data_IF_902181420626
#
_entry.id   IF_902181420626
#
_cell.length_a   1.000
_cell.length_b   1.000
_cell.length_c   1.000
_cell.angle_alpha   90.00
_cell.angle_beta   90.00
_cell.angle_gamma   90.00
#
_symmetry.space_group_name_H-M   'P 1'
#
loop_
_entity.id
_entity.type
_entity.pdbx_description
1 polymer ?
#
# COMPACT_ATOMS: atom_id res chain seq x y z
N UNK A 1 -6.07 21.40 6.93
CA UNK A 1 -5.33 20.72 5.73
C UNK A 1 -6.05 19.05 6.09
N UNK A 2 -6.03 18.47 5.35
CA UNK A 2 -6.59 16.64 5.17
C UNK A 2 -5.29 15.72 4.72
N UNK A 3 -4.99 15.29 5.43
CA UNK A 3 -3.38 14.44 5.05
C UNK A 3 -3.79 13.43 5.89
N UNK A 4 -3.24 11.95 4.62
CA UNK A 4 -3.22 10.90 5.81
C UNK A 4 -1.65 10.57 4.85
N UNK A 5 -0.81 9.90 5.99
CA UNK A 5 0.18 9.25 5.85
C UNK A 5 0.06 8.18 6.58
N UNK A 6 0.49 6.48 6.34
CA UNK A 6 0.99 5.52 6.63
C UNK A 6 2.41 5.11 6.58
N UNK A 7 3.43 5.21 7.54
CA UNK A 7 4.49 4.94 7.54
C UNK A 7 4.64 3.35 7.99
N UNK A 8 5.82 2.87 6.83
CA UNK A 8 6.16 1.61 7.31
C UNK A 8 7.72 1.29 7.41
N UNK A 9 8.26 0.30 8.69
CA UNK A 9 9.72 -0.22 8.63
C UNK A 9 9.94 -1.70 8.51
N UNK A 10 10.86 -1.53 8.31
CA UNK A 10 11.03 -3.32 8.16
C UNK A 10 12.74 -3.27 7.71
N UNK A 11 13.24 -4.24 8.52
CA UNK A 11 14.50 -4.67 8.26
C UNK A 11 14.88 -6.47 8.12
N UNK A 12 15.27 -6.74 7.08
CA UNK A 12 15.46 -8.30 7.20
C UNK A 12 16.43 -8.87 6.07
N UNK A 13 16.59 -10.08 6.37
CA UNK A 13 18.28 -10.48 5.52
C UNK A 13 17.07 -11.44 4.45
N UNK A 14 16.69 -10.95 3.47
CA UNK A 14 16.43 -11.17 1.79
C UNK A 14 17.18 -12.12 1.53
N UNK A 15 16.82 -12.88 0.57
CA UNK A 15 17.63 -13.78 -0.33
C UNK A 15 17.62 -12.86 -1.53
N UNK A 16 19.32 -13.37 -2.24
CA UNK A 16 19.47 -11.65 -3.28
C UNK A 16 18.72 -12.57 -4.11
N UNK A 17 17.77 -11.21 -5.34
CA UNK A 17 16.92 -11.22 -6.21
C UNK A 17 16.08 -9.73 -6.30
N UNK A 18 15.14 -9.73 -7.12
CA UNK A 18 14.37 -8.35 -7.20
C UNK A 18 13.16 -8.37 -6.28
N UNK A 19 12.57 -7.87 -6.03
CA UNK A 19 11.00 -7.42 -5.12
C UNK A 19 9.85 -6.43 -5.06
N UNK A 20 9.09 -6.94 -5.16
CA UNK A 20 8.06 -5.61 -5.25
C UNK A 20 7.42 -5.90 -3.57
N UNK A 21 6.63 -4.32 -3.75
CA UNK A 21 6.50 -4.19 -2.56
C UNK A 21 5.02 -3.92 -3.11
N UNK A 22 3.69 -4.31 -2.14
CA UNK A 22 2.39 -3.64 -2.15
C UNK A 22 2.29 -2.93 -1.06
N UNK A 23 0.56 -2.64 -0.73
CA UNK A 23 0.09 -2.10 0.18
C UNK A 23 -1.26 -2.58 -0.47
N UNK A 24 -2.11 -3.45 0.94
CA UNK A 24 -3.68 -4.39 0.48
C UNK A 24 -4.36 -3.22 1.35
N UNK A 25 -5.34 -2.39 0.58
CA UNK A 25 -5.95 -1.54 1.04
C UNK A 25 -7.30 -2.02 0.48
N UNK A 26 -8.43 -1.28 1.32
CA UNK A 26 -10.27 -1.17 0.58
C UNK A 26 -10.49 0.24 0.86
N UNK A 27 -11.28 0.66 0.08
CA UNK A 27 -12.11 1.79 0.76
C UNK A 27 -13.74 1.47 0.95
N UNK A 28 -13.68 1.64 2.17
CA UNK A 28 -15.13 1.15 2.65
C UNK A 28 -15.03 0.48 4.26
N UNK A 29 -15.59 0.97 4.86
CA UNK A 29 -15.49 -0.09 6.82
C UNK A 29 -16.29 -1.26 6.49
N UNK A 30 -15.56 -2.65 7.12
CA UNK A 30 -16.00 -3.98 8.15
C UNK A 30 -16.98 -3.04 8.47
N UNK A 31 -18.21 -3.94 8.21
CA UNK A 31 -19.63 -3.64 9.00
C UNK A 31 -20.11 -4.84 9.29
N UNK A 32 -21.03 -4.99 10.31
CA UNK A 32 -21.80 -5.94 10.75
C UNK A 32 -22.93 -5.86 10.60
N UNK A 33 -24.56 -6.26 9.86
CA UNK A 33 -25.52 -6.10 9.10
C UNK A 33 -26.28 -7.46 9.65
N UNK A 34 -26.99 -7.60 10.53
CA UNK A 34 -27.88 -9.04 10.34
C UNK A 34 -26.93 -9.96 10.84
N UNK A 35 -25.78 -10.00 11.41
CA UNK A 35 -24.68 -11.11 11.67
C UNK A 35 -23.78 -11.40 10.14
N UNK A 36 -24.03 -11.02 8.86
CA UNK A 36 -22.84 -10.82 8.15
C UNK A 36 -22.38 -9.82 7.84
N UNK A 37 -20.84 -10.16 7.80
CA UNK A 37 -20.01 -8.88 7.62
C UNK A 37 -20.28 -8.70 5.60
N UNK A 38 -20.54 -6.87 6.26
CA UNK A 38 -20.68 -6.41 4.82
C UNK A 38 -19.87 -4.83 4.73
N UNK A 39 -19.20 -5.09 3.81
CA UNK A 39 -18.46 -3.02 3.26
C UNK A 39 -19.30 -2.18 3.34
N UNK A 40 -19.26 -1.41 4.37
CA UNK A 40 -20.15 -0.36 4.32
C UNK A 40 -19.18 0.89 3.67
N UNK A 41 -19.63 1.39 2.25
CA UNK A 41 -19.17 2.93 1.17
C UNK A 41 -19.79 3.70 1.79
N UNK A 42 -20.56 4.24 2.44
CA UNK A 42 -21.25 5.74 2.65
C UNK A 42 -20.18 6.29 3.23
N UNK A 43 -19.51 5.88 4.18
CA UNK A 43 -18.16 6.99 4.82
C UNK A 43 -17.02 6.90 4.12
N UNK A 44 -17.01 6.63 2.39
CA UNK A 44 -15.99 6.39 1.54
C UNK A 44 -15.95 8.05 0.91
N UNK A 45 -14.90 9.10 0.97
CA UNK A 45 -14.99 10.05 0.47
C UNK A 45 -13.65 10.91 0.45
N UNK A 46 -13.51 11.55 -0.48
CA UNK A 46 -11.91 12.82 -0.37
C UNK A 46 -11.16 12.11 -1.03
N UNK A 47 -11.03 10.33 -1.31
CA UNK A 47 -9.86 9.98 -2.13
C UNK A 47 -9.59 10.00 -3.53
N UNK A 48 -10.81 10.32 -4.24
CA UNK A 48 -10.88 10.83 -5.41
C UNK A 48 -10.81 11.65 -6.18
N UNK A 49 -9.89 12.85 -5.54
CA UNK A 49 -9.38 13.97 -5.64
C UNK A 49 -7.82 14.11 -6.55
N UNK A 50 -7.21 13.77 -5.49
CA UNK A 50 -5.96 13.31 -6.16
C UNK A 50 -5.54 11.79 -5.98
N UNK A 51 -4.33 11.63 -7.09
CA UNK A 51 -3.99 10.39 -6.85
C UNK A 51 -3.47 10.16 -5.21
N UNK A 52 -2.88 8.83 -4.68
CA UNK A 52 -2.05 8.60 -3.46
C UNK A 52 -0.97 8.34 -3.93
N UNK A 53 0.00 9.10 -2.94
CA UNK A 53 1.59 8.48 -3.59
C UNK A 53 2.26 7.59 -2.93
N UNK A 54 2.84 6.63 -2.91
CA UNK A 54 3.39 5.44 -2.46
C UNK A 54 5.20 5.65 -3.05
N UNK A 55 5.58 5.37 -1.60
CA UNK A 55 7.35 5.61 -1.34
C UNK A 55 7.59 4.58 -1.30
N UNK A 56 8.71 4.17 -1.92
CA UNK A 56 9.91 2.96 -1.20
C UNK A 56 11.20 3.36 -1.01
N UNK A 57 12.02 3.13 0.14
CA UNK A 57 13.58 3.14 -0.24
C UNK A 57 14.17 2.27 0.76
N UNK A 58 15.37 2.16 0.51
CA UNK A 58 16.42 1.10 1.37
C UNK A 58 17.77 1.92 1.87
N UNK A 59 17.84 0.81 2.66
CA UNK A 59 19.35 1.36 3.37
C UNK A 59 20.33 1.70 2.11
N UNK A 60 20.13 0.83 1.21
CA UNK A 60 21.43 0.47 0.24
C UNK A 60 21.16 2.17 -0.79
N UNK A 61 20.39 2.75 -0.60
CA UNK A 61 20.05 4.33 -1.76
C UNK A 61 19.30 4.04 -2.52
N UNK A 62 18.40 2.89 -2.81
CA UNK A 62 17.23 2.74 -4.14
C UNK A 62 16.31 3.65 -3.69
N UNK A 63 15.72 4.02 -4.53
CA UNK A 63 14.16 4.34 -3.78
C UNK A 63 13.23 4.06 -5.27
N UNK A 64 12.26 4.08 -4.97
CA UNK A 64 10.63 4.11 -5.81
C UNK A 64 9.51 4.71 -5.33
N UNK A 65 8.80 5.11 -6.23
CA UNK A 65 7.63 5.97 -6.52
C UNK A 65 7.03 5.26 -7.17
N UNK A 66 5.42 5.45 -6.46
CA UNK A 66 4.31 5.29 -7.50
C UNK A 66 2.67 6.19 -7.13
N UNK A 67 2.21 6.47 -8.15
CA UNK A 67 0.93 7.37 -7.62
C UNK A 67 -0.56 6.50 -8.66
N UNK A 68 -1.38 6.27 -7.47
CA UNK A 68 -2.69 5.42 -8.05
C UNK A 68 -3.86 6.30 -7.27
N UNK A 69 -4.54 6.50 -8.30
CA UNK A 69 -6.08 6.59 -7.72
C UNK A 69 -6.55 5.45 -6.50
N UNK A 70 -7.14 5.41 -5.35
CA UNK A 70 -7.60 4.28 -4.97
C UNK A 70 -9.69 4.04 -5.52
N UNK A 71 -9.92 2.85 -6.00
CA UNK A 71 -10.58 2.27 -6.71
C UNK A 71 -11.27 0.94 -5.75
N UNK A 72 -12.17 0.63 -6.25
CA UNK A 72 -12.89 -0.69 -5.90
C UNK A 72 -13.48 -0.30 -4.79
N UNK A 73 -14.55 1.03 -4.28
CA UNK A 73 -15.26 0.55 -3.10
C UNK A 73 -15.70 -0.71 -2.73
N UNK A 74 -15.79 -1.05 -1.31
CA UNK A 74 -15.93 -2.73 -1.15
C UNK A 74 -15.29 -3.78 -1.57
N UNK A 75 -13.84 -3.26 -1.91
CA UNK A 75 -12.69 -4.25 -2.64
C UNK A 75 -11.68 -4.08 -1.98
N UNK A 76 -11.01 -5.07 -1.41
CA UNK A 76 -9.99 -5.43 -1.39
C UNK A 76 -8.41 -5.43 -2.45
N UNK A 77 -8.02 -4.69 -2.77
CA UNK A 77 -6.74 -4.39 -3.37
C UNK A 77 -5.41 -3.89 -3.45
N UNK A 78 -4.61 -4.24 -4.17
CA UNK A 78 -3.39 -4.19 -3.98
C UNK A 78 -2.57 -3.02 -4.86
N UNK A 79 -2.61 -2.20 -4.37
CA UNK A 79 -1.44 -1.16 -4.70
C UNK A 79 -0.03 -1.53 -4.92
N UNK A 80 0.72 -1.06 -5.77
CA UNK A 80 2.36 -1.56 -5.84
C UNK A 80 2.97 0.32 -5.53
N UNK A 81 3.63 -0.42 -4.76
CA UNK A 81 4.73 0.81 -4.11
C UNK A 81 5.59 1.12 -5.05
N UNK A 82 6.71 0.06 -5.10
CA UNK A 82 7.56 -0.16 -5.88
C UNK A 82 8.70 -1.65 -5.67
N UNK A 83 9.51 -1.38 -6.65
CA UNK A 83 10.20 -2.27 -6.76
C UNK A 83 11.62 -2.17 -5.86
N UNK A 84 12.22 -3.13 -5.41
CA UNK A 84 13.80 -2.80 -5.43
C UNK A 84 14.93 -4.67 -5.72
N UNK A 85 16.26 -4.28 -5.36
CA UNK A 85 16.82 -5.44 -5.73
C UNK A 85 17.67 -5.35 -4.12
N UNK A 86 17.73 -6.82 -4.12
CA UNK A 86 18.61 -7.37 -2.92
C UNK A 86 19.74 -7.94 -3.33
N UNK A 87 21.06 -7.34 -3.78
CA UNK A 87 22.37 -7.82 -4.05
C UNK A 87 23.48 -8.10 -3.41
N UNK A 88 23.50 -8.24 -2.02
CA UNK A 88 23.86 -8.67 -0.83
C UNK A 88 23.63 -9.62 0.27
N UNK A 89 24.22 -10.83 0.00
CA UNK A 89 23.45 -11.50 0.68
C UNK A 89 23.98 -11.45 2.54
N UNK A 90 23.68 -12.27 3.32
CA UNK A 90 23.40 -12.42 4.44
C UNK A 90 23.61 -10.61 5.22
N UNK A 91 23.46 -9.84 4.40
CA UNK A 91 23.16 -8.40 4.97
C UNK A 91 22.05 -7.89 5.59
N UNK A 92 21.67 -7.62 6.21
CA UNK A 92 19.74 -7.27 6.54
C UNK A 92 19.70 -6.07 5.33
N UNK A 93 18.51 -5.90 5.02
CA UNK A 93 18.32 -4.87 4.11
C UNK A 93 17.25 -3.98 4.54
N UNK A 94 17.16 -2.93 5.00
CA UNK A 94 16.04 -2.27 5.61
C UNK A 94 15.57 -1.19 4.70
N UNK A 95 14.32 -1.69 4.80
CA UNK A 95 13.22 -0.74 4.26
C UNK A 95 12.34 0.19 4.84
N UNK A 96 12.34 1.05 4.02
CA UNK A 96 11.17 2.12 4.61
C UNK A 96 9.92 2.62 3.28
N UNK A 97 8.67 2.53 3.70
CA UNK A 97 7.91 2.52 2.65
C UNK A 97 6.82 3.42 3.16
N UNK A 98 5.70 4.25 2.12
CA UNK A 98 4.86 4.99 3.03
C UNK A 98 3.81 5.20 1.92
N UNK A 99 2.58 5.38 2.41
CA UNK A 99 1.18 5.58 1.45
C UNK A 99 1.36 7.21 2.38
N UNK A 100 1.07 8.10 1.37
CA UNK A 100 0.27 9.67 1.61
C UNK A 100 -0.35 9.88 0.41
N UNK A 101 -1.15 11.22 1.05
CA UNK A 101 -2.48 11.92 0.55
C UNK A 101 -2.62 13.10 1.07
N UNK A 102 -2.14 13.93 0.67
CA UNK A 102 -2.35 15.66 1.13
C UNK A 102 -3.39 16.08 0.16
N UNK A 103 -4.54 16.33 1.00
CA UNK A 103 -5.29 17.49 0.56
C UNK A 103 -5.90 18.58 0.78
N UNK A 104 -6.34 19.76 0.62
CA UNK A 104 -6.68 20.77 1.40
C UNK A 104 -8.06 21.15 1.23
N UNK A 105 -8.96 20.30 0.69
CA UNK A 105 -10.53 20.82 0.20
C UNK A 105 -11.20 19.47 0.68
N UNK A 106 -10.91 18.67 0.87
CA UNK A 106 -12.26 17.39 1.52
C UNK A 106 -11.59 17.05 2.81
N UNK A 107 -12.73 16.70 3.57
CA UNK A 107 -12.15 15.55 4.27
C UNK A 107 -11.43 14.04 3.75
N UNK A 108 -11.43 12.97 4.49
CA UNK A 108 -10.75 11.86 4.17
C UNK A 108 -11.80 11.00 4.96
N UNK A 109 -12.41 9.67 4.23
CA UNK A 109 -13.38 8.81 5.60
C UNK A 109 -13.15 7.84 4.99
N UNK A 110 -13.10 6.44 5.15
CA UNK A 110 -13.37 5.51 5.06
C UNK A 110 -12.13 4.29 4.17
N UNK A 111 -10.65 4.54 4.76
CA UNK A 111 -9.71 4.00 4.06
C UNK A 111 -9.82 2.90 5.01
N UNK A 112 -9.55 1.90 4.78
CA UNK A 112 -9.13 0.33 5.49
C UNK A 112 -7.72 -0.50 5.27
N UNK A 113 -6.67 -0.63 5.84
CA UNK A 113 -5.29 -0.70 5.46
C UNK A 113 -5.45 -2.38 5.92
N UNK A 114 -4.92 -3.32 5.37
CA UNK A 114 -4.87 -4.86 5.88
C UNK A 114 -3.25 -4.82 6.13
N UNK A 115 -2.31 -4.54 5.54
CA UNK A 115 -0.97 -4.52 5.16
C UNK A 115 -0.02 -4.43 4.15
N UNK A 116 1.50 -4.60 4.44
CA UNK A 116 1.87 -4.28 2.97
C UNK A 116 2.70 -5.90 2.50
N UNK A 117 2.62 -6.09 1.47
CA UNK A 117 3.31 -7.61 1.08
C UNK A 117 4.29 -7.20 0.39
N UNK A 118 5.45 -7.85 0.01
CA UNK A 118 6.97 -7.85 -0.63
C UNK A 118 6.77 -9.40 -0.94
N UNK A 119 6.81 -9.36 -2.35
CA UNK A 119 7.12 -10.97 -3.19
C UNK A 119 8.31 -10.81 -4.34
N UNK A 120 9.08 -12.05 -4.72
CA UNK A 120 9.66 -11.98 -5.34
C UNK A 120 9.32 -11.16 -7.21
N UNK A 121 9.78 -10.23 -7.29
CA UNK A 121 8.80 -9.40 -9.08
C UNK A 121 8.47 -10.38 -9.67
N UNK A 122 9.03 -11.67 -10.09
CA UNK A 122 8.33 -12.91 -11.40
C UNK A 122 7.53 -13.15 -10.85
N UNK A 123 6.53 -13.00 -9.55
CA UNK A 123 5.79 -13.63 -8.59
C UNK A 123 4.51 -12.59 -8.43
N UNK A 124 4.58 -11.14 -8.92
CA UNK A 124 3.89 -10.12 -8.54
C UNK A 124 2.82 -9.76 -9.42
N UNK A 125 2.89 -10.35 -10.76
CA UNK A 125 1.24 -10.44 -11.42
C UNK A 125 0.74 -11.41 -11.00
N UNK A 126 0.98 -12.20 -9.94
CA UNK A 126 -0.10 -13.32 -9.11
C UNK A 126 -0.90 -12.53 -7.75
N UNK A 127 0.20 -11.41 -7.60
CA UNK A 127 -0.41 -10.90 -6.13
C UNK A 127 -2.08 -9.69 -6.94
N UNK A 128 -1.96 -9.59 -8.18
CA UNK A 128 -2.91 -8.69 -8.75
C UNK A 128 -3.95 -9.22 -8.98
N UNK A 129 -4.01 -10.63 -8.97
CA UNK A 129 -5.36 -11.90 -9.05
C UNK A 129 -6.21 -12.11 -7.77
N UNK A 130 -5.64 -11.53 -6.94
CA UNK A 130 -6.29 -11.63 -5.89
C UNK A 130 -6.77 -10.41 -4.41
#
# INVERSE_FOLDING_TARGET
MWWVEVVGELEFEFPVGSYTLFFRLQLGMASKRKGRRVCNVDQVHGWDIKPVRFQLSTSHGQRSHSESYLTGPGEWIHYRVGDFIVDRPNEPTKLKFSLAQIDCTHTKGGLCIDGAIICPTQFSHKILLF
#
